data_IF_429635905430
#
_entry.id   IF_429635905430
#
_cell.length_a   1.000
_cell.length_b   1.000
_cell.length_c   1.000
_cell.angle_alpha   90.00
_cell.angle_beta   90.00
_cell.angle_gamma   90.00
#
_symmetry.space_group_name_H-M   'P 1'
#
loop_
_entity.id
_entity.type
_entity.pdbx_description
1 polymer ?
#
# COMPACT_ATOMS: atom_id res chain seq x y z
N UNK A 1 0.29 34.44 -3.02
CA UNK A 1 0.08 33.38 -2.39
C UNK A 1 -0.06 32.29 -2.52
N UNK A 2 -0.01 31.73 -3.57
CA UNK A 2 0.48 30.10 -3.91
C UNK A 2 2.31 29.77 -4.05
N UNK A 3 2.55 30.89 -4.91
CA UNK A 3 3.88 30.94 -4.92
C UNK A 3 4.88 30.92 -3.98
N UNK A 4 4.25 31.88 -3.05
CA UNK A 4 5.04 32.60 -1.70
C UNK A 4 5.19 31.16 -0.81
N UNK A 5 4.08 30.32 -0.61
CA UNK A 5 4.10 28.97 0.40
C UNK A 5 4.72 28.25 -0.17
N UNK A 6 5.28 28.05 -1.77
CA UNK A 6 6.15 26.75 -2.54
C UNK A 6 7.47 27.19 -1.55
N UNK A 7 7.94 28.39 -1.87
CA UNK A 7 9.39 28.57 -1.45
C UNK A 7 9.71 28.52 0.17
N UNK A 8 8.62 28.16 1.31
CA UNK A 8 8.78 27.34 2.45
C UNK A 8 9.18 25.70 2.27
N UNK A 9 8.74 25.37 1.37
CA UNK A 9 9.10 23.99 1.47
C UNK A 9 10.20 23.17 0.99
N UNK A 10 10.80 22.51 1.78
CA UNK A 10 11.92 22.11 1.16
C UNK A 10 12.29 20.31 0.76
N UNK A 11 12.58 20.00 -0.95
CA UNK A 11 12.64 19.41 -1.85
C UNK A 11 12.93 18.82 -1.73
N UNK A 12 12.78 17.00 -1.31
CA UNK A 12 13.33 15.79 -0.88
C UNK A 12 13.36 14.96 -2.39
N UNK A 13 15.13 15.16 -2.79
CA UNK A 13 14.81 14.13 -4.29
C UNK A 13 16.09 12.84 -3.95
N UNK A 14 16.29 12.48 -3.36
CA UNK A 14 17.50 11.56 -3.31
C UNK A 14 17.98 11.13 -1.36
N UNK A 15 18.26 9.63 -1.59
CA UNK A 15 19.07 9.26 -0.17
C UNK A 15 17.39 9.10 0.93
N UNK A 16 18.29 8.66 2.19
CA UNK A 16 16.84 8.56 3.02
C UNK A 16 16.78 9.41 3.58
N UNK A 17 16.10 10.42 4.13
CA UNK A 17 15.53 11.35 5.00
C UNK A 17 14.83 10.99 5.81
N UNK A 18 15.22 11.42 6.76
CA UNK A 18 14.19 11.21 8.27
C UNK A 18 13.86 13.11 8.21
N UNK A 19 12.80 12.64 8.78
CA UNK A 19 11.56 14.51 8.55
C UNK A 19 11.42 13.75 10.15
N UNK A 20 11.46 14.89 11.19
CA UNK A 20 11.67 15.25 12.57
C UNK A 20 10.12 16.13 12.58
N UNK A 21 9.66 15.73 14.07
CA UNK A 21 8.98 17.38 14.24
C UNK A 21 9.33 18.30 14.72
N UNK A 22 9.06 19.43 14.20
CA UNK A 22 9.94 21.24 14.29
C UNK A 22 9.25 21.17 15.84
N UNK A 23 8.18 20.97 16.14
CA UNK A 23 7.89 21.10 17.62
C UNK A 23 8.65 20.41 18.78
N UNK A 24 9.08 19.09 18.24
CA UNK A 24 9.45 18.12 19.24
C UNK A 24 10.61 17.53 18.31
N UNK A 25 11.55 17.58 18.24
CA UNK A 25 13.00 17.36 17.68
C UNK A 25 13.03 15.55 17.65
N UNK A 26 12.60 14.84 19.12
CA UNK A 26 13.08 13.65 19.57
C UNK A 26 12.02 12.33 18.76
N UNK A 27 10.48 13.39 17.99
CA UNK A 27 9.82 13.02 17.08
C UNK A 27 10.08 12.24 15.60
N UNK A 28 9.90 11.87 14.98
CA UNK A 28 10.01 11.26 13.79
C UNK A 28 8.35 11.20 13.19
N UNK A 29 8.23 12.05 11.82
CA UNK A 29 7.21 12.04 11.38
C UNK A 29 7.33 10.74 9.88
N UNK A 30 8.42 10.83 9.71
CA UNK A 30 8.77 10.07 8.25
C UNK A 30 10.26 9.35 7.86
N UNK A 31 10.26 8.54 7.70
CA UNK A 31 11.66 7.70 6.88
C UNK A 31 10.99 7.15 5.42
N UNK A 32 12.07 8.39 4.79
CA UNK A 32 11.41 8.77 3.56
C UNK A 32 12.96 7.78 2.36
N UNK A 33 13.01 6.95 1.93
CA UNK A 33 13.71 6.26 1.19
C UNK A 33 13.71 6.51 -0.63
N UNK A 34 14.28 7.46 -1.42
CA UNK A 34 14.46 7.09 -2.70
C UNK A 34 15.58 5.81 -3.01
N UNK A 35 15.16 5.40 -4.05
CA UNK A 35 16.52 4.07 -5.04
C UNK A 35 16.32 4.78 -6.26
N UNK A 36 17.20 5.04 -6.75
CA UNK A 36 16.92 4.82 -7.99
C UNK A 36 17.16 3.70 -8.63
N UNK A 37 16.61 3.58 -10.37
CA UNK A 37 16.60 2.42 -10.55
C UNK A 37 17.65 1.80 -11.27
N UNK A 38 18.86 2.40 -11.40
CA UNK A 38 20.45 2.04 -11.66
C UNK A 38 20.83 1.27 -10.71
N UNK A 39 20.41 1.58 -9.34
CA UNK A 39 20.87 0.74 -8.14
C UNK A 39 19.56 -0.51 -8.00
N UNK A 40 18.55 -0.48 -8.25
CA UNK A 40 17.84 -1.53 -8.21
C UNK A 40 18.28 -2.52 -8.65
N UNK A 41 18.59 -3.81 -8.01
CA UNK A 41 18.95 -5.66 -8.76
C UNK A 41 18.04 -5.95 -9.91
N UNK A 42 18.02 -6.79 -11.03
CA UNK A 42 17.42 -7.35 -11.34
C UNK A 42 15.99 -8.01 -10.54
N UNK A 43 16.27 -8.60 -9.63
CA UNK A 43 15.72 -9.06 -8.76
C UNK A 43 14.45 -8.16 -7.80
N UNK A 44 14.60 -7.04 -7.60
CA UNK A 44 14.28 -5.99 -6.99
C UNK A 44 13.20 -5.46 -8.32
N UNK A 45 13.67 -5.41 -9.40
CA UNK A 45 13.17 -5.18 -10.64
C UNK A 45 11.51 -5.72 -10.64
N UNK A 46 12.01 -7.07 -10.48
CA UNK A 46 10.81 -8.30 -10.82
C UNK A 46 9.89 -8.52 -10.09
N UNK A 47 10.37 -8.14 -8.58
CA UNK A 47 9.73 -8.25 -7.29
C UNK A 47 8.89 -6.99 -7.37
N UNK A 48 9.08 -5.76 -7.76
CA UNK A 48 8.25 -4.41 -8.04
C UNK A 48 7.42 -4.60 -8.89
N UNK A 49 8.14 -5.47 -10.10
CA UNK A 49 6.68 -5.08 -11.22
C UNK A 49 5.67 -6.22 -10.69
N UNK A 50 6.32 -7.35 -10.15
CA UNK A 50 5.14 -8.57 -10.29
C UNK A 50 3.82 -7.63 -8.80
N UNK A 51 4.92 -7.00 -7.79
CA UNK A 51 3.60 -6.30 -7.19
C UNK A 51 2.89 -5.59 -7.62
N UNK A 52 3.41 -4.43 -8.37
CA UNK A 52 2.21 -3.56 -9.74
C UNK A 52 2.07 -3.79 -10.79
N UNK A 53 1.72 -4.88 -11.49
CA UNK A 53 1.45 -6.03 -12.14
C UNK A 53 0.08 -6.62 -11.55
N UNK A 54 0.34 -7.51 -10.44
CA UNK A 54 -0.55 -8.06 -9.65
C UNK A 54 -1.38 -6.82 -9.23
N UNK A 55 -1.47 -6.24 -8.48
CA UNK A 55 -2.40 -4.56 -7.84
C UNK A 55 -3.37 -4.51 -9.19
N UNK A 56 -2.64 -4.45 -10.13
CA UNK A 56 -3.55 -3.89 -11.62
C UNK A 56 -4.18 -4.79 -12.12
N UNK A 57 -4.15 -6.17 -12.12
CA UNK A 57 -4.89 -7.19 -12.43
C UNK A 57 -6.02 -7.05 -11.29
N UNK A 58 -5.58 -7.04 -10.00
CA UNK A 58 -6.79 -7.19 -8.97
C UNK A 58 -7.71 -6.41 -9.26
N UNK A 59 -8.14 -4.98 -10.25
CA UNK A 59 -8.82 -4.34 -10.56
C UNK A 59 -10.32 -4.43 -11.34
N UNK A 60 -9.58 -6.01 -11.74
CA UNK A 60 -10.86 -6.86 -12.19
C UNK A 60 -11.46 -7.12 -11.26
N UNK A 61 -11.35 -7.48 -10.05
CA UNK A 61 -12.04 -8.23 -8.83
C UNK A 61 -12.70 -7.34 -7.69
N UNK A 62 -12.13 -6.29 -7.94
CA UNK A 62 -12.42 -5.12 -6.63
C UNK A 62 -12.88 -3.88 -7.36
N UNK A 63 -13.14 -3.22 -6.27
CA UNK A 63 -13.68 -1.77 -6.53
C UNK A 63 -13.41 -1.00 -6.27
N UNK A 64 -12.74 0.72 -6.62
CA UNK A 64 -12.38 1.51 -6.12
C UNK A 64 -13.52 2.19 -5.60
N UNK A 65 -12.85 3.23 -4.47
CA UNK A 65 -13.27 3.78 -3.64
C UNK A 65 -14.32 5.22 -3.97
N UNK A 66 -15.53 4.71 -3.88
CA UNK A 66 -16.14 5.68 -5.39
C UNK A 66 -16.57 7.59 -3.99
N UNK A 67 -15.92 7.40 -3.28
CA UNK A 67 -16.38 8.34 -1.84
C UNK A 67 -15.72 9.87 -2.47
N UNK A 68 -16.64 10.68 -2.54
CA UNK A 68 -16.39 12.43 -3.37
C UNK A 68 -15.58 13.15 -2.30
N UNK A 69 -15.63 12.94 -1.03
CA UNK A 69 -15.23 13.21 0.44
C UNK A 69 -13.84 12.65 0.60
N UNK A 70 -13.51 11.34 -0.32
CA UNK A 70 -12.36 10.81 0.11
C UNK A 70 -10.98 10.91 -1.32
N UNK A 71 -11.66 10.84 -1.87
CA UNK A 71 -10.72 11.52 -3.52
C UNK A 71 -11.33 12.77 -4.26
N UNK A 72 -10.39 13.59 -4.29
CA UNK A 72 -10.51 15.10 -5.07
C UNK A 72 -9.76 14.90 -6.68
N UNK A 73 -9.18 13.64 -6.84
CA UNK A 73 -8.92 13.16 -8.19
C UNK A 73 -8.60 11.66 -8.10
N UNK A 74 -8.21 10.97 -9.21
CA UNK A 74 -7.52 9.50 -9.63
C UNK A 74 -8.59 8.73 -9.02
N UNK A 75 -7.75 7.49 -8.84
CA UNK A 75 -8.39 6.43 -7.72
C UNK A 75 -7.70 5.83 -6.98
N UNK A 76 -8.33 5.56 -5.92
CA UNK A 76 -8.15 4.36 -4.79
C UNK A 76 -8.49 3.09 -4.83
N UNK A 77 -8.03 2.16 -4.89
CA UNK A 77 -8.14 0.82 -4.44
C UNK A 77 -7.89 0.08 -3.56
N UNK A 78 -8.75 -1.21 -2.53
CA UNK A 78 -8.12 -1.58 -1.31
C UNK A 78 -8.15 -2.97 -1.74
N UNK A 79 -7.40 -4.02 -1.41
CA UNK A 79 -7.08 -5.80 -1.30
C UNK A 79 -6.80 -5.55 0.36
N UNK A 80 -7.50 -7.36 0.76
CA UNK A 80 -7.57 -7.67 1.68
C UNK A 80 -8.39 -7.71 2.85
N UNK A 81 -8.14 -7.79 3.77
CA UNK A 81 -9.37 -7.11 4.88
C UNK A 81 -9.23 -6.14 5.37
N UNK A 82 -10.63 -5.90 5.53
CA UNK A 82 -11.61 -4.35 5.85
C UNK A 82 -12.37 -4.83 7.35
N UNK A 83 -12.64 -3.79 8.38
CA UNK A 83 -13.92 -3.79 9.06
C UNK A 83 -15.41 -3.91 7.97
N UNK A 84 -16.08 -4.79 8.21
CA UNK A 84 -17.64 -4.61 7.70
C UNK A 84 -18.19 -3.61 8.01
N UNK A 85 -19.20 -3.33 7.00
CA UNK A 85 -20.31 -2.33 7.08
C UNK A 85 -21.66 -3.05 6.82
N UNK A 86 -21.55 -4.14 6.95
CA UNK A 86 -22.70 -5.38 6.46
C UNK A 86 -23.14 -5.40 8.27
N UNK A 87 -24.43 -5.50 8.75
CA UNK A 87 -24.90 -5.75 9.55
C UNK A 87 -24.88 -7.66 9.85
N UNK A 88 -24.45 -7.84 11.33
CA UNK A 88 -23.99 -8.53 11.76
C UNK A 88 -22.31 -9.55 11.22
N UNK A 89 -21.62 -8.26 10.84
CA UNK A 89 -20.45 -9.09 10.26
C UNK A 89 -19.06 -7.85 10.67
N UNK A 90 -18.38 -8.44 11.77
CA UNK A 90 -17.63 -7.90 12.04
C UNK A 90 -16.12 -7.68 11.26
N UNK A 91 -15.58 -8.63 10.01
CA UNK A 91 -14.92 -8.11 9.10
C UNK A 91 -15.02 -8.44 7.48
N UNK A 92 -14.59 -8.12 6.87
CA UNK A 92 -14.74 -8.61 5.24
C UNK A 92 -13.62 -8.35 4.57
N UNK A 93 -13.48 -8.88 2.99
CA UNK A 93 -12.63 -8.45 2.38
C UNK A 93 -12.78 -7.59 1.23
N UNK A 94 -11.86 -7.00 0.19
CA UNK A 94 -12.07 -6.13 -1.12
C UNK A 94 -12.51 -6.84 -1.90
N UNK A 95 -13.81 -7.19 -1.74
CA UNK A 95 -14.38 -8.02 -3.07
C UNK A 95 -15.56 -7.50 -3.53
N UNK A 96 -15.63 -7.14 -5.46
CA UNK A 96 -17.00 -7.09 -6.04
C UNK A 96 -17.57 -8.33 -6.43
N UNK A 97 -18.74 -8.38 -5.69
CA UNK A 97 -19.80 -9.47 -6.79
C UNK A 97 -18.90 -9.46 -8.67
N UNK A 98 -18.83 -11.48 -9.05
CA UNK A 98 -18.19 -11.26 -10.53
C UNK A 98 -19.11 -12.45 -10.68
N UNK A 99 -18.94 -13.01 -11.91
CA UNK A 99 -19.77 -14.09 -12.44
C UNK A 99 -18.98 -15.33 -11.92
N UNK A 100 -19.56 -16.41 -11.52
CA UNK A 100 -18.96 -17.56 -11.51
C UNK A 100 -17.96 -18.21 -12.34
N UNK A 101 -17.98 -17.97 -13.94
CA UNK A 101 -17.16 -18.48 -14.70
C UNK A 101 -15.73 -17.55 -14.00
N UNK A 102 -15.44 -16.14 -13.35
CA UNK A 102 -14.27 -15.69 -13.07
C UNK A 102 -13.76 -16.54 -11.89
N UNK A 103 -14.41 -17.54 -10.97
CA UNK A 103 -13.97 -17.70 -9.94
C UNK A 103 -12.52 -18.45 -9.72
N UNK A 104 -12.15 -19.28 -10.81
CA UNK A 104 -11.05 -19.76 -11.10
C UNK A 104 -9.83 -18.70 -11.10
N UNK A 105 -9.62 -17.67 -12.07
CA UNK A 105 -9.36 -16.46 -12.74
C UNK A 105 -8.99 -15.62 -11.15
N UNK A 106 -10.10 -15.69 -10.31
CA UNK A 106 -10.22 -15.01 -9.15
C UNK A 106 -9.14 -15.62 -8.40
N UNK A 107 -8.96 -16.78 -7.67
CA UNK A 107 -8.71 -18.16 -7.23
C UNK A 107 -6.70 -17.67 -7.37
N UNK A 108 -6.69 -17.86 -8.92
CA UNK A 108 -5.35 -18.06 -9.56
C UNK A 108 -4.68 -17.06 -8.76
N UNK A 109 -5.55 -15.54 -9.43
CA UNK A 109 -5.07 -14.48 -9.00
C UNK A 109 -4.41 -14.23 -7.17
N UNK A 110 -5.21 -14.26 -6.27
CA UNK A 110 -5.50 -13.59 -5.24
C UNK A 110 -4.32 -14.85 -4.45
N UNK A 111 -4.57 -16.42 -4.57
CA UNK A 111 -3.39 -17.46 -4.88
C UNK A 111 -2.04 -16.57 -4.27
N UNK A 112 -2.04 -15.58 -5.01
CA UNK A 112 -0.53 -14.72 -5.12
C UNK A 112 0.15 -13.40 -3.91
N UNK A 113 -1.28 -13.78 -3.40
CA UNK A 113 -1.23 -12.69 -2.96
C UNK A 113 0.02 -12.72 -1.23
N UNK A 114 0.18 -14.32 -1.31
CA UNK A 114 0.84 -13.99 -0.46
C UNK A 114 2.31 -13.47 -0.11
N UNK A 115 2.87 -13.56 -2.11
CA UNK A 115 4.09 -13.24 -2.20
C UNK A 115 4.30 -11.73 -2.34
N UNK A 116 3.00 -11.14 -2.31
CA UNK A 116 2.80 -9.54 -2.60
C UNK A 116 3.08 -9.03 -0.89
N UNK A 117 2.51 -10.08 -0.15
CA UNK A 117 2.46 -9.66 1.26
C UNK A 117 3.92 -9.51 1.87
N UNK A 118 4.44 -10.70 1.32
CA UNK A 118 6.53 -11.03 1.82
C UNK A 118 6.96 -9.95 0.94
N UNK A 119 6.71 -9.26 -0.05
CA UNK A 119 7.60 -8.33 -0.88
C UNK A 119 7.32 -6.95 -0.42
N UNK A 120 6.27 -6.52 0.07
CA UNK A 120 5.54 -5.50 0.65
C UNK A 120 6.15 -5.56 2.48
N UNK A 121 5.85 -6.78 2.78
CA UNK A 121 6.57 -6.43 4.02
C UNK A 121 8.21 -6.72 4.72
N UNK A 122 8.96 -7.25 3.14
CA UNK A 122 10.24 -7.08 3.80
C UNK A 122 10.92 -5.71 3.41
N UNK A 123 9.78 -4.97 2.47
CA UNK A 123 10.88 -3.82 2.22
C UNK A 123 10.40 -2.55 3.40
N UNK A 124 9.07 -3.20 3.71
CA UNK A 124 8.45 -2.16 5.23
C UNK A 124 9.75 -2.49 6.16
N UNK A 125 9.85 -4.25 6.48
CA UNK A 125 10.58 -4.57 7.44
C UNK A 125 12.49 -3.56 7.60
N UNK A 126 12.61 -3.85 6.17
CA UNK A 126 14.20 -3.18 5.34
C UNK A 126 14.54 -1.71 5.92
N UNK A 127 12.86 -0.84 5.61
CA UNK A 127 12.78 0.83 5.75
C UNK A 127 13.10 0.90 7.49
N UNK A 128 11.66 0.19 8.14
CA UNK A 128 12.22 0.57 9.37
C UNK A 128 11.38 -0.41 10.44
N UNK A 129 12.20 -1.57 10.73
CA UNK A 129 11.91 -2.87 11.54
C UNK A 129 11.23 -2.37 12.49
N UNK A 130 11.31 -1.73 13.24
CA UNK A 130 10.69 -1.02 14.32
C UNK A 130 9.17 -0.90 14.40
N UNK A 131 8.96 0.06 13.47
CA UNK A 131 7.34 0.17 12.78
C UNK A 131 6.68 -0.92 12.38
N UNK A 132 7.58 -1.72 11.45
CA UNK A 132 7.17 -3.11 10.99
C UNK A 132 6.57 -3.64 12.49
N UNK A 133 7.63 -4.09 13.26
CA UNK A 133 7.59 -5.25 14.09
C UNK A 133 6.06 -4.54 15.19
N UNK A 134 5.93 -3.48 15.68
CA UNK A 134 4.99 -2.52 16.14
C UNK A 134 3.02 -3.29 15.52
N UNK A 135 3.37 -2.86 13.90
CA UNK A 135 2.12 -3.18 13.03
C UNK A 135 1.90 -4.96 13.07
N UNK A 136 2.72 -5.85 13.39
CA UNK A 136 2.91 -7.07 13.08
C UNK A 136 2.28 -7.66 14.51
N UNK A 137 2.80 -6.92 16.16
CA UNK A 137 2.54 -7.30 17.22
C UNK A 137 0.75 -6.58 17.53
N UNK A 138 0.74 -5.91 17.20
CA UNK A 138 -0.82 -5.43 17.04
C UNK A 138 -1.70 -6.32 16.57
N UNK A 139 -1.71 -7.08 14.61
CA UNK A 139 -1.90 -7.54 14.25
C UNK A 139 -2.24 -8.83 14.94
N UNK A 140 -0.57 -9.50 15.58
CA UNK A 140 -1.39 -10.85 16.47
C UNK A 140 -2.02 -10.65 17.81
N UNK A 141 -1.99 -9.34 18.90
CA UNK A 141 -2.80 -8.58 19.51
C UNK A 141 -4.20 -8.99 19.63
N UNK A 142 -4.54 -8.66 18.12
CA UNK A 142 -5.85 -8.42 18.35
C UNK A 142 -6.52 -9.57 17.24
N UNK A 143 -5.86 -10.68 16.56
CA UNK A 143 -5.69 -11.56 15.68
C UNK A 143 -6.59 -11.34 14.69
N UNK A 144 -5.75 -10.54 14.01
CA UNK A 144 -6.03 -9.50 12.84
C UNK A 144 -5.47 -10.44 11.53
N UNK A 145 -5.81 -10.49 10.76
CA UNK A 145 -5.91 -11.64 9.45
C UNK A 145 -4.12 -10.87 8.87
N UNK A 146 -3.58 -11.74 8.19
CA UNK A 146 -3.20 -11.14 7.03
C UNK A 146 -3.43 -10.90 5.71
N UNK A 147 -2.61 -9.93 5.18
CA UNK A 147 -3.04 -9.44 3.54
C UNK A 147 -3.23 -10.37 2.43
N UNK A 148 -2.48 -11.77 2.63
CA UNK A 148 -2.67 -12.78 2.03
C UNK A 148 -3.86 -13.71 2.75
N UNK A 149 -4.05 -14.00 3.69
CA UNK A 149 -4.81 -15.18 4.15
C UNK A 149 -6.55 -14.76 3.34
N UNK A 150 -7.03 -16.37 3.10
CA UNK A 150 -7.70 -16.07 2.16
C UNK A 150 -8.70 -16.76 3.14
N UNK A 151 -9.14 -16.93 4.12
CA UNK A 151 -9.73 -17.25 5.13
C UNK A 151 -9.40 -16.74 6.45
N UNK A 152 -10.19 -16.69 7.56
CA UNK A 152 -9.95 -16.06 9.24
C UNK A 152 -9.33 -17.09 9.85
N UNK A 153 -8.33 -16.76 10.81
CA UNK A 153 -7.81 -17.40 11.86
C UNK A 153 -6.30 -18.00 11.06
N UNK A 154 -6.50 -17.96 9.94
CA UNK A 154 -4.48 -18.15 9.66
C UNK A 154 -3.93 -17.84 10.57
N UNK A 155 -2.37 -18.37 10.22
CA UNK A 155 -1.68 -17.92 11.28
C UNK A 155 -0.68 -16.50 10.65
N UNK A 156 0.27 -15.25 11.56
CA UNK A 156 0.72 -14.54 10.78
C UNK A 156 2.09 -15.38 10.44
N UNK A 157 2.60 -15.09 9.71
CA UNK A 157 3.76 -15.29 8.86
C UNK A 157 5.09 -14.01 9.43
N UNK A 158 6.15 -14.32 9.20
CA UNK A 158 7.28 -13.37 9.84
C UNK A 158 7.04 -11.71 9.08
N UNK A 159 6.66 -12.08 7.86
CA UNK A 159 6.36 -10.42 6.71
C UNK A 159 5.07 -10.30 6.81
N UNK A 160 4.14 -10.80 7.47
CA UNK A 160 2.97 -10.25 7.49
C UNK A 160 3.02 -8.67 8.81
N UNK A 161 2.59 -7.60 8.38
CA UNK A 161 2.61 -6.30 9.14
C UNK A 161 1.10 -5.54 8.49
N UNK A 162 -0.08 -5.85 7.85
CA UNK A 162 -0.99 -5.07 7.37
C UNK A 162 -2.23 -6.47 7.14
N UNK A 163 -3.52 -6.27 7.63
CA UNK A 163 -4.33 -7.00 7.32
C UNK A 163 -5.09 -6.16 5.54
N UNK A 164 -4.79 -5.27 5.11
CA UNK A 164 -5.37 -4.76 3.39
C UNK A 164 -3.61 -4.07 3.08
N UNK A 165 -4.04 -3.95 1.90
CA UNK A 165 -3.42 -2.43 1.36
C UNK A 165 -4.33 -1.95 0.48
N UNK A 166 -3.97 -0.94 0.32
CA UNK A 166 -4.50 0.11 -0.69
C UNK A 166 -3.21 0.87 -1.39
N UNK A 167 -4.25 1.29 -2.49
CA UNK A 167 -3.22 1.62 -3.76
C UNK A 167 -4.03 2.52 -5.00
N UNK A 168 -3.20 3.36 -5.63
CA UNK A 168 -3.78 4.24 -6.01
C UNK A 168 -3.09 4.58 -7.59
N UNK A 169 -4.00 5.39 -8.54
CA UNK A 169 -3.76 5.17 -9.68
C UNK A 169 -4.13 6.50 -10.54
N UNK A 170 -4.02 6.83 -11.83
CA UNK A 170 -4.50 8.02 -12.25
C UNK A 170 -4.33 9.34 -12.07
N UNK A 171 -3.46 9.67 -11.00
CA UNK A 171 -3.11 11.12 -10.23
C UNK A 171 -3.75 10.94 -9.03
N UNK A 172 -3.78 9.82 -8.09
CA UNK A 172 -4.70 10.20 -7.13
C UNK A 172 -4.42 11.13 -5.97
N UNK A 173 -5.05 12.30 -5.54
CA UNK A 173 -4.89 13.19 -3.99
C UNK A 173 -6.74 13.35 -3.46
N UNK A 174 -5.92 13.51 -2.45
CA UNK A 174 -7.41 13.57 -1.12
C UNK A 174 -7.06 14.91 -0.53
N UNK A 175 -7.41 15.44 0.12
CA UNK A 175 -7.67 16.42 0.87
C UNK A 175 -6.81 16.58 1.89
N UNK A 176 -5.81 17.10 2.45
CA UNK A 176 -5.12 17.01 4.12
C UNK A 176 -6.11 16.56 5.32
N UNK A 177 -5.69 15.52 5.99
CA UNK A 177 -6.32 15.24 7.11
C UNK A 177 -5.40 14.17 8.48
N UNK A 178 -6.32 14.38 8.96
CA UNK A 178 -5.57 13.54 10.48
C UNK A 178 -6.70 12.33 10.81
N UNK A 179 -5.99 11.08 11.32
CA UNK A 179 -6.65 9.94 11.50
C UNK A 179 -6.74 9.75 12.84
N UNK A 180 -7.24 10.32 14.00
CA UNK A 180 -7.27 10.25 15.35
C UNK A 180 -7.71 8.82 15.77
N UNK A 181 -8.40 8.09 15.01
CA UNK A 181 -9.30 6.57 15.73
C UNK A 181 -8.23 5.88 15.48
N UNK A 182 -6.81 5.02 14.65
CA UNK A 182 -6.39 4.42 14.32
C UNK A 182 -5.62 4.06 15.37
N UNK A 183 -5.94 2.40 15.71
CA UNK A 183 -5.15 2.06 16.78
C UNK A 183 -3.57 2.25 16.23
N UNK A 184 -3.01 1.95 14.81
CA UNK A 184 -1.61 1.37 14.32
C UNK A 184 -1.23 3.26 14.34
N UNK A 185 0.15 3.10 14.81
CA UNK A 185 0.67 4.31 14.55
C UNK A 185 1.16 4.35 13.61
N UNK A 186 2.12 3.61 12.66
CA UNK A 186 2.22 3.50 11.44
C UNK A 186 2.02 3.14 9.94
N UNK A 187 2.40 3.56 8.96
CA UNK A 187 1.72 2.94 7.73
C UNK A 187 3.15 3.11 7.51
N UNK A 188 2.97 2.48 6.00
CA UNK A 188 4.24 2.15 5.42
C UNK A 188 3.55 2.53 3.41
N UNK A 189 4.26 3.78 2.85
CA UNK A 189 4.05 3.88 1.76
C UNK A 189 5.32 3.50 0.46
N UNK A 190 4.95 3.27 -0.73
CA UNK A 190 5.57 2.74 -1.58
C UNK A 190 5.11 3.45 -3.03
N UNK A 191 5.82 4.13 -3.65
CA UNK A 191 5.86 4.62 -5.08
C UNK A 191 6.43 3.70 -5.98
N UNK A 192 5.82 3.41 -6.51
CA UNK A 192 6.25 2.77 -8.34
C UNK A 192 5.58 3.83 -9.36
N UNK A 193 6.51 3.85 -10.56
CA UNK A 193 6.14 4.76 -11.64
C UNK A 193 5.87 3.38 -12.39
N UNK A 194 4.71 3.23 -12.99
CA UNK A 194 4.10 1.85 -13.53
C UNK A 194 3.32 2.93 -14.96
N UNK A 195 3.37 1.96 -15.96
CA UNK A 195 2.26 1.96 -17.29
C UNK A 195 0.97 2.08 -16.42
N UNK A 196 0.72 3.25 -16.90
CA UNK A 196 -1.51 2.86 -16.37
C UNK A 196 -1.90 1.85 -17.60
N UNK A 197 -1.55 1.27 -19.05
CA UNK A 197 -1.52 0.09 -19.19
C UNK A 197 -1.90 -0.83 -18.47
N UNK A 198 -0.83 -1.53 -17.86
CA UNK A 198 -0.99 -2.82 -17.51
C UNK A 198 -0.27 -3.23 -16.17
N UNK A 199 0.16 -1.83 -15.45
CA UNK A 199 0.78 -2.04 -14.54
C UNK A 199 2.10 -2.26 -14.34
N UNK A 200 2.72 -2.55 -15.52
CA UNK A 200 4.62 -2.65 -15.21
C UNK A 200 5.26 -1.93 -15.00
N UNK A 201 6.23 -1.91 -14.64
CA UNK A 201 6.95 -0.58 -13.97
C UNK A 201 7.59 -0.10 -15.40
N UNK A 202 7.59 1.41 -15.07
CA UNK A 202 8.42 1.97 -16.03
C UNK A 202 9.62 2.33 -15.74
N UNK A 203 10.65 1.50 -16.61
CA UNK A 203 12.33 1.84 -16.02
C UNK A 203 13.09 2.74 -16.80
N UNK A 204 12.29 3.36 -17.89
CA UNK A 204 13.11 4.42 -18.61
C UNK A 204 12.52 6.14 -18.33
N UNK A 205 12.26 7.23 -18.46
CA UNK A 205 11.78 8.44 -18.13
C UNK A 205 11.14 8.67 -19.37
N UNK A 206 11.52 8.31 -20.45
CA UNK A 206 10.80 8.26 -21.72
C UNK A 206 9.42 7.83 -22.48
N UNK A 207 9.34 6.19 -21.33
CA UNK A 207 8.21 5.51 -20.85
C UNK A 207 7.16 6.11 -20.18
N UNK A 208 7.18 7.03 -20.00
CA UNK A 208 6.03 7.83 -18.99
C UNK A 208 4.88 7.44 -19.94
N UNK A 209 3.45 7.14 -19.42
CA UNK A 209 2.52 7.05 -19.97
C UNK A 209 1.41 7.91 -19.37
#
# INVERSE_FOLDING_TARGET
MASDTVQTFRLLKTGCNIVRDPQDPKSIIAIIEFTKFSDLTQADREELNFVSTFLRKTTKFISYVKSKQRAWGGKMWGIGWRKSSDEDQIAGRYIKAFEAVNAQAYHDLFSLSGRVGEIVGRNFKKLAEIPFGSNRELMAEHGLPSLAALEYGEELTESDCAPHLTFTTNGFFNPPHTDDEDVSKYAFVMFLPTHTKDGSLATDEDSYD
#
